data_IF_953412174058
#
_entry.id   IF_953412174058
#
_cell.length_a   1.000
_cell.length_b   1.000
_cell.length_c   1.000
_cell.angle_alpha   90.00
_cell.angle_beta   90.00
_cell.angle_gamma   90.00
#
_symmetry.space_group_name_H-M   'P 1'
#
loop_
_entity.id
_entity.type
_entity.pdbx_description
1 polymer ?
2 non-polymer ?
3 non-polymer ?
4 non-polymer ?
5 water ?
#
# COMPACT_ATOMS: atom_id res chain seq x y z
N UNK A 2 0.99 -7.57 26.22
CA UNK A 2 1.83 -6.33 26.07
C UNK A 2 1.95 -5.91 24.60
N UNK A 3 2.02 -4.60 24.36
CA UNK A 3 2.37 -4.09 23.03
C UNK A 3 3.65 -4.80 22.61
N UNK A 4 4.65 -4.76 23.50
CA UNK A 4 5.93 -5.39 23.26
C UNK A 4 5.76 -6.87 22.83
N UNK A 5 4.84 -7.59 23.50
CA UNK A 5 4.56 -9.02 23.18
C UNK A 5 4.02 -9.26 21.74
N UNK A 6 2.94 -8.56 21.36
CA UNK A 6 2.38 -8.64 19.98
C UNK A 6 3.42 -8.12 18.96
N UNK A 7 4.09 -7.02 19.30
CA UNK A 7 5.19 -6.53 18.49
C UNK A 7 6.25 -7.61 18.22
N UNK A 8 6.64 -8.33 19.28
CA UNK A 8 7.72 -9.28 19.13
C UNK A 8 7.28 -10.50 18.30
N UNK A 9 6.02 -10.90 18.47
CA UNK A 9 5.46 -12.00 17.70
C UNK A 9 5.38 -11.65 16.20
N UNK A 10 4.92 -10.44 15.91
CA UNK A 10 4.73 -10.02 14.52
C UNK A 10 6.09 -9.88 13.84
N UNK A 11 7.10 -9.40 14.58
CA UNK A 11 8.43 -9.25 13.96
C UNK A 11 9.00 -10.60 13.55
N UNK A 12 8.82 -11.60 14.42
CA UNK A 12 9.25 -12.94 14.07
C UNK A 12 8.56 -13.45 12.82
N UNK A 13 7.24 -13.25 12.72
CA UNK A 13 6.47 -13.68 11.54
C UNK A 13 7.03 -13.03 10.25
N UNK A 14 7.26 -11.73 10.34
CA UNK A 14 7.72 -10.93 9.18
C UNK A 14 9.13 -11.31 8.80
N UNK A 15 9.99 -11.43 9.82
CA UNK A 15 11.35 -11.81 9.60
C UNK A 15 11.41 -13.12 8.82
N UNK A 16 10.60 -14.09 9.23
CA UNK A 16 10.61 -15.44 8.61
C UNK A 16 10.05 -15.40 7.21
N UNK A 17 8.93 -14.71 7.04
CA UNK A 17 8.29 -14.62 5.71
C UNK A 17 9.15 -13.91 4.69
N UNK A 18 9.69 -12.74 5.08
CA UNK A 18 10.52 -11.84 4.19
C UNK A 18 12.04 -11.98 4.19
N UNK A 19 12.58 -12.83 5.04
CA UNK A 19 14.00 -13.00 5.17
C UNK A 19 14.72 -11.71 5.52
N UNK A 20 14.22 -11.01 6.54
CA UNK A 20 14.75 -9.73 7.01
C UNK A 20 15.03 -9.79 8.50
N UNK A 21 16.16 -9.23 8.96
CA UNK A 21 16.52 -9.43 10.36
C UNK A 21 15.50 -8.67 11.23
N UNK A 22 15.09 -9.27 12.34
CA UNK A 22 14.13 -8.58 13.23
C UNK A 22 14.46 -7.11 13.55
N UNK A 23 15.75 -6.82 13.78
CA UNK A 23 16.18 -5.46 14.12
C UNK A 23 15.90 -4.40 13.02
N UNK A 24 15.83 -4.83 11.75
CA UNK A 24 15.46 -3.97 10.64
C UNK A 24 13.94 -3.65 10.59
N UNK A 25 13.14 -4.33 11.41
CA UNK A 25 11.66 -4.22 11.32
C UNK A 25 11.21 -3.17 12.34
N UNK A 26 10.66 -2.06 11.82
CA UNK A 26 10.18 -0.98 12.69
C UNK A 26 8.73 -0.67 12.41
N UNK A 27 8.13 0.12 13.32
CA UNK A 27 6.68 0.42 13.13
C UNK A 27 6.33 0.97 11.74
N UNK A 28 7.13 1.90 11.22
CA UNK A 28 6.71 2.47 9.93
C UNK A 28 7.28 1.71 8.70
N UNK A 29 7.95 0.58 8.94
CA UNK A 29 8.44 -0.30 7.82
C UNK A 29 7.25 -0.74 6.96
N UNK A 30 7.33 -0.40 5.67
CA UNK A 30 6.22 -0.64 4.72
C UNK A 30 6.58 -1.99 4.02
N UNK A 31 5.65 -2.95 3.98
CA UNK A 31 6.04 -4.30 3.47
C UNK A 31 6.65 -4.24 2.07
N UNK A 32 5.99 -3.52 1.17
CA UNK A 32 6.50 -3.45 -0.20
C UNK A 32 7.59 -2.44 -0.52
N UNK A 33 7.56 -1.30 0.16
CA UNK A 33 8.47 -0.19 -0.09
C UNK A 33 9.78 -0.38 0.70
N UNK A 34 9.74 -0.98 1.88
CA UNK A 34 10.92 -1.15 2.73
C UNK A 34 11.43 -2.56 2.93
N UNK A 35 10.53 -3.53 2.94
CA UNK A 35 10.92 -4.88 3.29
C UNK A 35 10.92 -5.88 2.15
N UNK A 36 10.79 -5.37 0.92
CA UNK A 36 11.01 -6.18 -0.34
C UNK A 36 9.93 -7.23 -0.60
N UNK A 37 8.77 -7.05 0.01
CA UNK A 37 7.67 -8.02 -0.15
C UNK A 37 7.12 -7.98 -1.58
N UNK A 38 6.94 -9.17 -2.20
CA UNK A 38 6.17 -9.29 -3.44
C UNK A 38 4.74 -9.77 -3.20
N UNK A 39 3.99 -10.04 -4.27
CA UNK A 39 2.58 -10.34 -4.08
C UNK A 39 2.39 -11.66 -3.27
N UNK A 40 3.20 -12.67 -3.52
CA UNK A 40 3.06 -13.94 -2.78
C UNK A 40 3.47 -13.73 -1.31
N UNK A 41 4.54 -12.93 -1.07
CA UNK A 41 4.92 -12.60 0.30
C UNK A 41 3.73 -12.03 1.09
N UNK A 42 2.98 -11.14 0.45
CA UNK A 42 1.88 -10.44 1.10
C UNK A 42 0.81 -11.41 1.49
N UNK A 43 0.42 -12.29 0.56
CA UNK A 43 -0.56 -13.37 0.85
C UNK A 43 -0.09 -14.28 2.02
N UNK A 44 1.18 -14.67 2.00
CA UNK A 44 1.75 -15.50 3.06
C UNK A 44 1.76 -14.82 4.41
N UNK A 45 2.06 -13.53 4.41
CA UNK A 45 2.05 -12.78 5.64
C UNK A 45 0.64 -12.68 6.24
N UNK A 46 -0.35 -12.34 5.42
CA UNK A 46 -1.68 -12.19 5.99
C UNK A 46 -2.13 -13.54 6.51
N UNK A 47 -1.83 -14.61 5.78
CA UNK A 47 -2.27 -15.92 6.28
C UNK A 47 -1.51 -16.30 7.55
N UNK A 48 -0.24 -15.92 7.63
CA UNK A 48 0.53 -16.15 8.86
C UNK A 48 0.01 -15.37 10.11
N UNK A 49 -0.42 -14.13 9.92
CA UNK A 49 -1.07 -13.34 10.97
C UNK A 49 -2.37 -13.99 11.41
N UNK A 50 -3.14 -14.46 10.41
CA UNK A 50 -4.43 -15.12 10.71
C UNK A 50 -4.16 -16.37 11.57
N UNK A 51 -3.21 -17.23 11.16
CA UNK A 51 -2.88 -18.43 11.91
C UNK A 51 -2.32 -18.11 13.33
N UNK A 52 -1.44 -17.14 13.45
CA UNK A 52 -0.84 -16.84 14.76
C UNK A 52 -1.77 -16.20 15.78
N UNK A 53 -2.55 -15.19 15.35
CA UNK A 53 -3.34 -14.36 16.26
C UNK A 53 -4.81 -14.71 16.24
N UNK A 54 -5.15 -15.72 15.45
CA UNK A 54 -6.52 -16.23 15.39
C UNK A 54 -7.46 -15.06 15.08
N UNK A 55 -7.14 -14.31 14.04
CA UNK A 55 -8.01 -13.23 13.57
C UNK A 55 -8.32 -13.63 12.15
N UNK A 56 -9.32 -12.96 11.56
CA UNK A 56 -9.71 -13.15 10.16
C UNK A 56 -9.51 -11.77 9.53
N UNK A 57 -8.70 -11.74 8.49
CA UNK A 57 -8.42 -10.49 7.84
C UNK A 57 -9.11 -10.55 6.46
N UNK A 58 -10.10 -9.70 6.28
CA UNK A 58 -10.78 -9.70 5.02
C UNK A 58 -9.86 -9.12 3.93
N UNK A 59 -10.15 -9.44 2.67
CA UNK A 59 -9.39 -8.86 1.54
C UNK A 59 -9.26 -7.35 1.61
N UNK A 60 -10.36 -6.65 1.90
CA UNK A 60 -10.32 -5.21 1.98
C UNK A 60 -9.49 -4.73 3.20
N UNK A 61 -9.66 -5.36 4.35
CA UNK A 61 -8.73 -5.05 5.49
C UNK A 61 -7.25 -5.21 5.04
N UNK A 62 -6.95 -6.28 4.31
CA UNK A 62 -5.55 -6.59 4.00
C UNK A 62 -4.99 -5.54 3.11
N UNK A 63 -5.83 -5.01 2.23
CA UNK A 63 -5.38 -3.93 1.35
C UNK A 63 -5.02 -2.61 2.11
N UNK A 64 -5.50 -2.48 3.34
CA UNK A 64 -5.16 -1.35 4.20
C UNK A 64 -4.04 -1.65 5.19
N UNK A 65 -3.42 -2.82 5.10
CA UNK A 65 -2.33 -3.15 6.05
C UNK A 65 -1.07 -2.95 5.23
N UNK A 66 -0.48 -1.77 5.35
CA UNK A 66 0.66 -1.41 4.49
C UNK A 66 1.99 -1.48 5.25
N UNK A 67 1.89 -1.26 6.56
CA UNK A 67 3.09 -1.22 7.44
C UNK A 67 2.98 -2.16 8.64
N UNK A 68 4.12 -2.32 9.34
CA UNK A 68 4.21 -3.07 10.58
C UNK A 68 3.16 -2.53 11.57
N UNK A 69 3.14 -1.21 11.79
CA UNK A 69 2.18 -0.65 12.73
C UNK A 69 0.73 -0.96 12.33
N UNK A 70 0.43 -0.85 11.03
CA UNK A 70 -0.91 -1.16 10.53
C UNK A 70 -1.29 -2.56 10.99
N UNK A 71 -0.36 -3.49 10.82
CA UNK A 71 -0.66 -4.91 11.16
C UNK A 71 -0.84 -5.07 12.67
N UNK A 72 0.02 -4.45 13.47
CA UNK A 72 -0.10 -4.53 14.97
C UNK A 72 -1.40 -3.88 15.45
N UNK A 73 -1.72 -2.71 14.87
CA UNK A 73 -2.96 -1.99 15.25
C UNK A 73 -4.19 -2.80 14.87
N UNK A 74 -4.12 -3.44 13.70
CA UNK A 74 -5.21 -4.38 13.32
C UNK A 74 -5.42 -5.54 14.30
N UNK A 75 -4.34 -6.22 14.64
CA UNK A 75 -4.42 -7.31 15.57
C UNK A 75 -4.91 -6.87 16.96
N UNK A 76 -4.37 -5.76 17.47
CA UNK A 76 -4.80 -5.22 18.77
C UNK A 76 -6.29 -4.80 18.79
N UNK A 77 -6.79 -4.36 17.66
CA UNK A 77 -8.19 -4.00 17.51
C UNK A 77 -9.08 -5.28 17.58
N UNK A 78 -8.55 -6.39 17.09
CA UNK A 78 -9.39 -7.54 16.72
C UNK A 78 -9.20 -8.79 17.56
N UNK A 79 -8.08 -8.86 18.27
CA UNK A 79 -7.67 -10.06 18.97
C UNK A 79 -8.08 -11.32 18.24
N UNK B 1 2.30 25.19 -11.87
CA UNK B 1 3.62 24.60 -11.54
C UNK B 1 3.64 23.17 -12.05
N UNK B 2 4.82 22.60 -12.28
CA UNK B 2 4.84 21.24 -12.89
C UNK B 2 4.11 20.24 -11.96
N UNK B 3 4.37 20.36 -10.66
CA UNK B 3 3.80 19.44 -9.70
C UNK B 3 2.31 19.61 -9.63
N UNK B 4 1.82 20.86 -9.72
CA UNK B 4 0.38 21.09 -9.69
C UNK B 4 -0.31 20.50 -10.91
N UNK B 5 0.28 20.67 -12.09
CA UNK B 5 -0.25 20.04 -13.28
C UNK B 5 -0.39 18.52 -13.16
N UNK B 6 0.63 17.87 -12.62
CA UNK B 6 0.57 16.39 -12.45
C UNK B 6 -0.47 15.99 -11.41
N UNK B 7 -0.44 16.70 -10.29
CA UNK B 7 -1.43 16.48 -9.22
C UNK B 7 -2.84 16.64 -9.81
N UNK B 8 -3.07 17.73 -10.52
CA UNK B 8 -4.42 17.99 -11.06
C UNK B 8 -4.88 16.88 -12.03
N UNK B 9 -3.95 16.37 -12.79
CA UNK B 9 -4.26 15.32 -13.76
C UNK B 9 -4.59 14.00 -13.08
N UNK B 10 -3.83 13.67 -12.06
CA UNK B 10 -4.05 12.43 -11.35
C UNK B 10 -5.37 12.52 -10.57
N UNK B 11 -5.69 13.71 -10.07
CA UNK B 11 -6.97 13.83 -9.36
C UNK B 11 -8.16 13.52 -10.25
N UNK B 12 -8.12 13.96 -11.52
CA UNK B 12 -9.16 13.66 -12.51
C UNK B 12 -9.34 12.18 -12.68
N UNK B 13 -8.22 11.47 -12.91
CA UNK B 13 -8.27 10.01 -13.06
C UNK B 13 -8.89 9.29 -11.80
N UNK B 14 -8.42 9.66 -10.62
CA UNK B 14 -8.82 8.95 -9.38
C UNK B 14 -10.26 9.24 -9.11
N UNK B 15 -10.67 10.51 -9.31
CA UNK B 15 -12.07 10.91 -9.11
C UNK B 15 -13.02 10.03 -9.90
N UNK B 16 -12.70 9.86 -11.20
CA UNK B 16 -13.54 9.05 -12.06
C UNK B 16 -13.44 7.56 -11.70
N UNK B 17 -12.23 7.07 -11.45
CA UNK B 17 -12.05 5.66 -11.09
C UNK B 17 -12.68 5.22 -9.77
N UNK B 18 -12.43 5.98 -8.71
CA UNK B 18 -12.86 5.62 -7.36
C UNK B 18 -14.15 6.28 -6.95
N UNK B 19 -14.76 7.05 -7.84
CA UNK B 19 -16.05 7.65 -7.52
C UNK B 19 -15.93 8.44 -6.23
N UNK B 20 -15.01 9.41 -6.21
CA UNK B 20 -14.80 10.28 -5.04
C UNK B 20 -14.65 11.70 -5.55
N UNK B 21 -14.98 12.71 -4.74
CA UNK B 21 -14.91 14.11 -5.18
C UNK B 21 -13.46 14.56 -5.21
N UNK B 22 -13.07 15.31 -6.25
CA UNK B 22 -11.69 15.75 -6.38
C UNK B 22 -11.18 16.48 -5.11
N UNK B 23 -12.09 17.11 -4.36
CA UNK B 23 -11.69 17.89 -3.19
C UNK B 23 -11.22 16.99 -2.05
N UNK B 24 -11.66 15.75 -2.02
CA UNK B 24 -11.23 14.86 -0.99
C UNK B 24 -9.90 14.15 -1.37
N UNK B 25 -9.43 14.38 -2.59
CA UNK B 25 -8.14 13.78 -3.02
C UNK B 25 -7.00 14.72 -2.74
N UNK B 26 -6.07 14.28 -1.89
CA UNK B 26 -4.93 15.12 -1.54
C UNK B 26 -3.58 14.45 -1.91
N UNK B 27 -2.49 15.22 -1.86
CA UNK B 27 -1.17 14.60 -2.09
C UNK B 27 -0.91 13.35 -1.24
N UNK B 28 -1.31 13.36 0.03
CA UNK B 28 -0.98 12.24 0.91
C UNK B 28 -2.08 11.20 1.06
N UNK B 29 -3.11 11.28 0.22
CA UNK B 29 -4.22 10.34 0.22
C UNK B 29 -3.70 8.95 -0.10
N UNK B 30 -4.12 7.99 0.69
CA UNK B 30 -3.80 6.58 0.44
C UNK B 30 -5.02 5.92 -0.28
N UNK B 31 -4.76 5.26 -1.41
CA UNK B 31 -5.89 4.80 -2.30
C UNK B 31 -6.83 3.89 -1.58
N UNK B 32 -6.27 3.01 -0.76
CA UNK B 32 -7.11 2.10 -0.01
C UNK B 32 -7.61 2.65 1.33
N UNK B 33 -6.74 3.28 2.11
CA UNK B 33 -7.12 3.79 3.43
C UNK B 33 -8.04 4.99 3.44
N UNK B 34 -7.77 5.95 2.56
CA UNK B 34 -8.60 7.15 2.50
C UNK B 34 -9.67 7.09 1.39
N UNK B 35 -9.32 6.49 0.26
CA UNK B 35 -10.15 6.63 -0.94
C UNK B 35 -11.01 5.41 -1.34
N UNK B 36 -10.96 4.38 -0.52
CA UNK B 36 -11.85 3.22 -0.62
C UNK B 36 -11.58 2.28 -1.79
N UNK B 37 -10.37 2.30 -2.35
CA UNK B 37 -10.13 1.46 -3.56
C UNK B 37 -10.23 -0.02 -3.21
N UNK B 38 -10.80 -0.84 -4.10
CA UNK B 38 -10.66 -2.33 -3.91
C UNK B 38 -9.62 -2.89 -4.90
N UNK B 39 -9.46 -4.21 -5.02
CA UNK B 39 -8.32 -4.70 -5.78
C UNK B 39 -8.44 -4.32 -7.26
N UNK B 40 -9.66 -4.48 -7.79
CA UNK B 40 -9.90 -4.11 -9.19
C UNK B 40 -9.66 -2.63 -9.44
N UNK B 41 -10.07 -1.77 -8.48
CA UNK B 41 -9.84 -0.32 -8.63
C UNK B 41 -8.32 -0.06 -8.76
N UNK B 42 -7.53 -0.78 -7.95
CA UNK B 42 -6.06 -0.61 -7.96
C UNK B 42 -5.50 -0.98 -9.35
N UNK B 43 -5.94 -2.10 -9.89
CA UNK B 43 -5.49 -2.53 -11.20
C UNK B 43 -5.84 -1.46 -12.28
N UNK B 44 -7.10 -1.04 -12.31
CA UNK B 44 -7.57 -0.04 -13.26
C UNK B 44 -6.91 1.33 -13.07
N UNK B 45 -6.62 1.71 -11.82
CA UNK B 45 -5.89 2.94 -11.57
C UNK B 45 -4.48 2.96 -12.19
N UNK B 46 -3.73 1.88 -11.94
CA UNK B 46 -2.34 1.79 -12.47
C UNK B 46 -2.40 1.89 -14.00
N UNK B 47 -3.26 1.11 -14.63
CA UNK B 47 -3.41 1.14 -16.07
C UNK B 47 -3.78 2.53 -16.56
N UNK B 48 -4.68 3.19 -15.85
CA UNK B 48 -5.05 4.53 -16.25
C UNK B 48 -3.90 5.50 -16.12
N UNK B 49 -3.13 5.45 -15.02
CA UNK B 49 -1.92 6.28 -14.90
C UNK B 49 -0.92 5.99 -16.05
N UNK B 50 -0.73 4.71 -16.40
CA UNK B 50 0.27 4.40 -17.44
C UNK B 50 -0.19 5.03 -18.75
N UNK B 51 -1.49 4.89 -19.04
CA UNK B 51 -2.06 5.53 -20.27
C UNK B 51 -2.02 7.07 -20.32
N UNK B 52 -2.42 7.72 -19.24
CA UNK B 52 -2.47 9.18 -19.19
C UNK B 52 -1.11 9.83 -19.29
N UNK B 53 -0.14 9.32 -18.51
CA UNK B 53 1.15 9.99 -18.40
C UNK B 53 2.23 9.30 -19.28
N UNK B 54 1.78 8.38 -20.14
CA UNK B 54 2.66 7.53 -21.00
C UNK B 54 3.94 7.11 -20.26
N UNK B 55 3.71 6.47 -19.14
CA UNK B 55 4.78 5.86 -18.42
C UNK B 55 4.47 4.39 -18.40
N UNK B 56 5.48 3.61 -18.10
CA UNK B 56 5.31 2.22 -17.84
C UNK B 56 5.56 1.91 -16.38
N UNK B 57 4.62 1.24 -15.71
CA UNK B 57 4.79 0.87 -14.30
C UNK B 57 4.86 -0.66 -14.22
N UNK B 58 5.98 -1.23 -13.77
CA UNK B 58 6.06 -2.68 -13.64
C UNK B 58 5.09 -3.15 -12.57
N UNK B 59 4.68 -4.42 -12.65
CA UNK B 59 3.81 -5.05 -11.68
C UNK B 59 4.46 -4.88 -10.30
N UNK B 60 5.79 -5.02 -10.23
CA UNK B 60 6.44 -4.94 -8.93
C UNK B 60 6.49 -3.49 -8.42
N UNK B 61 6.71 -2.49 -9.29
CA UNK B 61 6.68 -1.10 -8.81
C UNK B 61 5.28 -0.70 -8.41
N UNK B 62 4.30 -1.27 -9.11
CA UNK B 62 2.88 -0.95 -8.77
C UNK B 62 2.56 -1.26 -7.29
N UNK B 63 3.16 -2.32 -6.73
CA UNK B 63 2.93 -2.67 -5.32
C UNK B 63 3.46 -1.64 -4.36
N UNK B 64 4.38 -0.81 -4.83
CA UNK B 64 4.99 0.27 -4.01
C UNK B 64 4.29 1.61 -4.15
N UNK B 65 3.11 1.61 -4.81
CA UNK B 65 2.39 2.89 -5.04
C UNK B 65 1.13 2.81 -4.18
N UNK B 66 1.19 3.39 -2.97
CA UNK B 66 0.12 3.35 -1.96
C UNK B 66 -0.71 4.65 -1.93
N UNK B 67 -0.05 5.74 -2.33
CA UNK B 67 -0.61 7.09 -2.14
C UNK B 67 -0.54 7.91 -3.42
N UNK B 68 -1.30 9.00 -3.46
CA UNK B 68 -1.16 9.94 -4.60
C UNK B 68 0.31 10.43 -4.75
N UNK B 69 1.00 10.72 -3.62
CA UNK B 69 2.40 11.22 -3.67
C UNK B 69 3.30 10.16 -4.30
N UNK B 70 3.08 8.90 -3.95
CA UNK B 70 3.89 7.81 -4.49
C UNK B 70 3.70 7.77 -5.99
N UNK B 71 2.44 7.91 -6.44
CA UNK B 71 2.17 7.91 -7.89
C UNK B 71 2.82 9.13 -8.56
N UNK B 72 2.67 10.30 -7.95
CA UNK B 72 3.31 11.58 -8.48
C UNK B 72 4.84 11.43 -8.60
N UNK B 73 5.42 10.87 -7.55
CA UNK B 73 6.88 10.62 -7.46
C UNK B 73 7.32 9.76 -8.65
N UNK B 74 6.63 8.63 -8.81
CA UNK B 74 6.91 7.68 -9.91
C UNK B 74 6.77 8.37 -11.26
N UNK B 75 5.64 9.01 -11.50
CA UNK B 75 5.42 9.69 -12.75
C UNK B 75 6.48 10.77 -13.01
N UNK B 76 6.79 11.62 -12.05
CA UNK B 76 7.81 12.66 -12.25
C UNK B 76 9.20 12.04 -12.54
N UNK B 77 9.54 10.95 -11.86
CA UNK B 77 10.80 10.21 -12.12
C UNK B 77 10.87 9.60 -13.53
N UNK B 78 9.72 9.23 -14.07
CA UNK B 78 9.66 8.50 -15.32
C UNK B 78 9.14 9.27 -16.54
N UNK B 79 8.58 10.45 -16.40
CA UNK B 79 8.20 11.03 -17.66
C UNK B 79 8.85 12.18 -18.40
N UNK B 80 9.63 13.12 -17.84
CA UNK B 80 9.91 13.46 -16.44
C UNK B 80 8.75 14.31 -15.86
N UNK B 81 8.87 15.04 -14.71
CA UNK B 81 10.08 15.67 -14.08
C UNK B 81 11.11 14.82 -13.30
X LIG C 1 2.59 -11.27 -6.17
X LIG C 1 2.11 -11.79 -7.61
X LIG C 1 3.11 -12.71 -8.22
X LIG C 1 1.54 -10.54 -8.29
X LIG C 1 0.86 -12.76 -7.31
X LIG C 1 0.78 -13.78 -6.29
X LIG C 1 -0.68 -14.23 -6.12
X LIG C 1 -1.49 -13.08 -5.52
X LIG C 1 -0.75 -15.43 -5.18
X LIG C 1 -1.25 -14.59 -7.51
X LIG C 1 -0.23 -15.22 -8.29
X LIG C 1 -2.46 -15.49 -7.57
X LIG C 1 -2.36 -16.69 -7.35
X LIG C 1 -3.62 -14.91 -7.93
X LIG C 1 -4.89 -15.62 -8.06
X LIG C 1 -4.82 -17.03 -8.70
X LIG C 1 -5.21 -17.04 -10.16
X LIG C 1 -5.19 -18.11 -10.77
X LIG C 1 -5.56 -15.87 -10.71
X LIG C 1 -5.97 -15.68 -12.10
X LIG C 1 -4.89 -15.01 -12.94
X LIG C 1 -4.71 -13.27 -12.46
X LIG D 1 -1.14 -6.88 3.34
X LIG D 1 0.28 -6.42 3.10
X LIG D 1 -1.32 -8.12 2.70
X LIG D 1 0.45 -4.87 2.16
X LIG E 1 18.01 7.10 3.32
X LIG E 1 16.82 6.32 3.82
X LIG E 1 17.62 8.55 3.44
X LIG E 1 15.70 6.77 3.52
X LIG E 1 16.95 5.28 4.49
X LIG E 1 17.70 9.09 4.57
X LIG E 1 17.20 9.16 2.42
X LIG F 1 13.85 -1.74 21.75
X LIG F 1 12.89 -2.90 21.94
X LIG F 1 13.87 -0.96 23.04
X LIG F 1 13.34 -3.96 22.43
X LIG F 1 11.69 -2.75 21.61
X LIG F 1 14.49 -1.44 24.02
X LIG F 1 13.26 0.13 23.08
X LIG G 1 -8.49 2.07 9.25
X LIG G 1 -7.90 2.55 10.55
X LIG G 1 -7.36 2.14 8.26
X LIG G 1 -8.56 2.51 11.62
X LIG G 1 -6.73 2.97 10.53
X LIG G 1 -6.74 1.11 7.96
X LIG G 1 -7.04 3.23 7.80
X LIG H 1 -2.37 -7.47 -1.26
X LIG H 1 -2.16 -8.94 -1.06
X LIG H 1 -2.49 -6.78 0.08
X LIG H 1 -2.49 -9.42 0.03
X LIG H 1 -1.66 -9.61 -2.02
X LIG H 1 -3.24 -7.31 0.91
X LIG H 1 -1.84 -5.73 0.31
X LIG I 1 2.27 3.57 7.63
X LIG I 1 0.96 4.30 7.72
X LIG I 1 3.07 3.95 8.86
X LIG I 1 0.72 5.34 7.04
X LIG I 1 0.23 3.77 8.54
X LIG I 1 3.02 3.16 9.86
X LIG I 1 3.69 5.03 8.71
X LIG J 1 -9.44 -6.73 -5.97
X LIG J 1 -9.48 -8.28 -6.36
X LIG J 1 -10.87 -8.66 -6.85
X LIG J 1 -8.80 -9.12 -5.31
X LIG J 1 -8.53 -8.31 -7.69
X LIG J 1 -9.00 -7.74 -8.92
X LIG J 1 -8.73 -8.79 -9.99
X LIG J 1 -7.25 -9.14 -9.84
X LIG J 1 -9.01 -8.22 -11.38
X LIG J 1 -9.54 -10.07 -9.71
X LIG J 1 -10.90 -9.73 -9.47
X LIG J 1 -9.52 -11.03 -10.88
X LIG J 1 -8.59 -11.81 -11.05
X LIG J 1 -10.57 -10.90 -11.68
X LIG J 1 -10.84 -11.63 -12.89
X LIG J 1 -11.83 -10.74 -13.62
X LIG J 1 -11.41 -10.30 -15.00
X LIG J 1 -10.74 -9.28 -15.15
X LIG J 1 -11.84 -11.04 -16.04
X LIG J 1 -12.63 -12.27 -15.91
X LIG J 1 -11.74 -13.47 -15.57
X LIG J 1 -12.66 -15.02 -15.59
X LIG K 1 -1.29 -3.65 -13.39
X LIG K 1 -1.40 -5.06 -13.97
X LIG K 1 -0.67 -3.65 -12.01
X LIG K 1 -0.46 -5.62 -14.65
X LIG K 1 -2.49 -5.62 -13.74
X LIG K 1 0.54 -3.80 -11.96
X LIG K 1 -1.34 -3.53 -10.95
X LIG L 1 -10.03 1.16 -17.55
X LIG L 1 -8.59 0.93 -17.11
X LIG L 1 -10.70 2.13 -16.60
X LIG L 1 -8.00 1.90 -16.59
X LIG L 1 -8.06 -0.20 -17.28
X LIG L 1 -10.88 3.31 -16.99
X LIG L 1 -11.05 1.73 -15.46
X LIG M 1 -1.26 -1.79 -5.92
X LIG M 1 -1.26 -2.74 -7.10
X LIG M 1 -1.36 -0.30 -6.21
X LIG M 1 -0.20 -2.81 -7.67
X LIG M 1 -2.25 -3.42 -7.54
X LIG M 1 -1.66 0.49 -5.31
X LIG M 1 -1.16 0.15 -7.35
X LIG N 1 -0.73 -1.86 -2.41
X LIG N 1 -1.20 -3.14 -1.74
X LIG N 1 -1.51 -0.62 -1.98
X LIG N 1 -2.21 -3.10 -1.00
X LIG N 1 -0.57 -4.20 -1.94
X LIG N 1 -1.69 -0.39 -0.76
X LIG N 1 -1.93 0.18 -2.83
X LIG O 1 9.73 6.08 -3.16
X LIG O 1 9.87 4.64 -2.71
X LIG O 1 8.65 6.80 -2.37
X LIG O 1 9.41 3.74 -3.47
X LIG O 1 10.44 4.42 -1.61
X LIG O 1 8.90 7.07 -1.17
X LIG O 1 7.58 7.12 -2.94
X LIG P 1 -3.10 -5.22 -5.66
X LIG P 1 -4.35 -6.04 -5.93
X LIG P 1 -2.57 -5.22 -4.23
X LIG P 1 -5.10 -6.36 -4.98
X LIG P 1 -4.59 -6.37 -7.12
X LIG P 1 -3.13 -4.51 -3.38
X LIG P 1 -1.55 -5.90 -3.95
X LIG Q 1 11.66 8.55 0.90
X LIG Q 1 12.56 8.17 2.06
X LIG Q 1 11.99 9.88 0.26
X LIG Q 1 13.54 8.90 2.37
X LIG Q 1 12.30 7.10 2.67
X LIG Q 1 13.05 10.00 -0.40
X LIG Q 1 11.20 10.83 0.42
X LIG R 1 -4.82 -9.92 -13.11
X LIG R 1 -4.06 -8.84 -12.38
X LIG R 1 -5.92 -9.34 -13.97
X LIG R 1 -4.72 -8.15 -11.57
X LIG R 1 -2.84 -8.65 -12.60
X LIG R 1 -6.72 -10.13 -14.51
X LIG R 1 -6.00 -8.10 -14.13
X LIG S 1 1.65 3.66 3.98
X LIG S 1 2.90 4.08 4.75
X LIG S 1 0.50 4.66 3.91
X LIG S 1 2.79 4.96 5.67
X LIG S 1 4.02 3.55 4.45
X LIG S 1 0.36 5.46 2.96
X LIG S 1 -0.35 4.62 4.83
#
# INVERSE_FOLDING_TARGET
SSLKSTFDDIKKIISKQLSVEEDKIQMNSNFTKDLGADSLDLVELIMALEEKFNVTISDQDALKINTVQDAIDYIEKNNKQ
SSLKSTFDDIKKIISKQLSVEEDKIQMNSNFTKDLGADSLDLVELIMALEEKFNVTISDQDALKINTVQDAIDYIEKNNKQ
PNS O23 P24 O25 O26 O27 C28 C29 C30 C31 C32 O33 C34 O35 N36 C37 C38 C39 O40 N41 C42 C43 S44
BME C1 C2 O1 S2
MLI C1 C2 C3 O6 O7 O8 O9
MLI C1 C2 C3 O6 O7 O8 O9
MLI C1 C2 C3 O6 O7 O8 O9
MLI C1 C2 C3 O6 O7 O8 O9
MLI C1 C2 C3 O6 O7 O8 O9
PNS O23 P24 O25 O26 O27 C28 C29 C30 C31 C32 O33 C34 O35 N36 C37 C38 C39 O40 N41 C42 C43 S44
MLI C1 C2 C3 O6 O7 O8 O9
MLI C1 C2 C3 O6 O7 O8 O9
MLI C1 C2 C3 O6 O7 O8 O9
MLI C1 C2 C3 O6 O7 O8 O9
MLI C1 C2 C3 O6 O7 O8 O9
MLI C1 C2 C3 O6 O7 O8 O9
MLI C1 C2 C3 O6 O7 O8 O9
MLI C1 C2 C3 O6 O7 O8 O9
MLI C1 C2 C3 O6 O7 O8 O9
#
